data_IF_475199673361
#
_entry.id   IF_475199673361
#
_cell.length_a   1.000
_cell.length_b   1.000
_cell.length_c   1.000
_cell.angle_alpha   90.00
_cell.angle_beta   90.00
_cell.angle_gamma   90.00
#
_symmetry.space_group_name_H-M   'P 1'
#
loop_
_entity.id
_entity.type
_entity.pdbx_description
1 polymer ?
#
# COMPACT_ATOMS: atom_id res chain seq x y z
N UNK A 1 -23.34 -19.89 -33.21
CA UNK A 1 -22.22 -18.43 -33.33
C UNK A 1 -22.16 -17.91 -32.17
N UNK A 2 -22.96 -17.59 -31.26
CA UNK A 2 -23.30 -16.88 -29.94
C UNK A 2 -22.43 -17.40 -28.75
N UNK A 3 -22.22 -18.36 -28.69
CA UNK A 3 -20.88 -19.10 -27.54
C UNK A 3 -19.79 -18.88 -27.95
N UNK A 4 -19.24 -19.14 -29.34
CA UNK A 4 -17.99 -18.60 -29.20
C UNK A 4 -17.61 -16.97 -29.59
N UNK A 5 -18.51 -16.24 -29.10
CA UNK A 5 -18.63 -14.96 -28.89
C UNK A 5 -18.41 -14.63 -27.22
N UNK A 6 -19.33 -15.68 -26.41
CA UNK A 6 -19.10 -15.42 -25.69
C UNK A 6 -17.86 -15.66 -24.38
N UNK A 7 -17.37 -16.82 -25.09
CA UNK A 7 -16.20 -17.20 -24.59
C UNK A 7 -15.34 -16.70 -25.09
N UNK A 8 -14.99 -15.87 -26.41
CA UNK A 8 -14.27 -14.32 -26.22
C UNK A 8 -14.11 -13.55 -25.34
N UNK A 9 -15.14 -13.01 -25.31
CA UNK A 9 -15.53 -11.63 -24.29
C UNK A 9 -14.68 -12.35 -23.00
N UNK A 10 -15.19 -13.71 -22.39
CA UNK A 10 -14.59 -13.68 -21.13
C UNK A 10 -13.05 -14.05 -21.17
N UNK A 11 -12.68 -14.92 -22.00
CA UNK A 11 -11.38 -15.22 -22.55
C UNK A 11 -10.36 -13.79 -22.43
N UNK A 12 -10.59 -13.04 -23.57
CA UNK A 12 -10.12 -11.87 -23.79
C UNK A 12 -9.76 -10.89 -22.78
N UNK A 13 -10.33 -10.76 -21.44
CA UNK A 13 -9.96 -9.82 -20.46
C UNK A 13 -9.01 -10.44 -19.09
N UNK A 14 -9.28 -12.41 -19.03
CA UNK A 14 -8.33 -12.82 -18.60
C UNK A 14 -7.07 -12.54 -18.95
N UNK A 15 -7.13 -13.14 -20.31
CA UNK A 15 -5.64 -13.26 -21.17
C UNK A 15 -4.49 -11.90 -21.47
N UNK A 16 -5.85 -10.76 -21.35
CA UNK A 16 -4.99 -9.95 -21.56
C UNK A 16 -4.35 -8.76 -19.82
N UNK A 17 -5.03 -9.09 -18.95
CA UNK A 17 -4.81 -9.37 -17.97
C UNK A 17 -3.68 -9.55 -17.74
N UNK A 18 -3.30 -11.19 -18.08
CA UNK A 18 -2.61 -12.10 -17.37
C UNK A 18 -1.08 -11.36 -18.23
N UNK A 19 -1.20 -10.95 -19.52
CA UNK A 19 -0.29 -10.37 -20.50
C UNK A 19 0.80 -9.27 -19.87
N UNK A 20 -0.72 -8.37 -19.62
CA UNK A 20 -0.01 -7.08 -19.30
C UNK A 20 0.66 -7.37 -17.59
N UNK A 21 -0.07 -7.97 -16.64
CA UNK A 21 1.25 -8.98 -15.32
C UNK A 21 2.31 -9.36 -15.76
N UNK A 22 2.46 -9.60 -16.90
CA UNK A 22 3.85 -10.05 -17.17
C UNK A 22 4.97 -9.07 -17.54
N UNK A 23 4.08 -7.84 -18.36
CA UNK A 23 4.78 -7.33 -18.43
C UNK A 23 5.12 -6.08 -17.76
N UNK A 24 4.21 -5.40 -17.01
CA UNK A 24 4.33 -4.98 -16.26
C UNK A 24 3.97 -4.83 -14.61
N UNK A 25 5.19 -6.02 -14.30
CA UNK A 25 4.97 -6.95 -13.01
C UNK A 25 4.53 -5.94 -11.75
N UNK A 26 3.22 -6.19 -11.51
CA UNK A 26 3.20 -5.79 -9.92
C UNK A 26 3.52 -5.69 -8.92
N UNK A 27 4.61 -4.97 -8.65
CA UNK A 27 5.94 -5.02 -7.13
C UNK A 27 5.26 -4.97 -5.89
N UNK A 28 4.30 -4.73 -5.78
CA UNK A 28 3.17 -4.61 -4.49
C UNK A 28 1.85 -5.41 -4.55
N UNK A 29 1.27 -5.69 -3.36
CA UNK A 29 0.05 -6.29 -3.17
C UNK A 29 -0.37 -5.54 -1.60
N UNK A 30 -1.60 -4.85 -2.46
CA UNK A 30 -2.27 -4.62 -1.00
C UNK A 30 -3.61 -5.43 -0.69
N UNK A 31 -3.52 -5.68 0.89
CA UNK A 31 -4.27 -6.65 1.29
C UNK A 31 -5.45 -6.22 1.72
N UNK A 32 -5.62 -4.68 2.37
CA UNK A 32 -6.55 -4.53 2.85
C UNK A 32 -6.63 -3.31 3.31
N UNK A 33 -7.47 -2.02 3.28
CA UNK A 33 -8.04 -0.57 3.70
C UNK A 33 -9.01 -0.39 4.55
N UNK A 34 -8.81 0.97 4.87
CA UNK A 34 -9.69 1.35 5.80
C UNK A 34 -10.02 2.47 5.15
N UNK A 35 -11.15 2.69 4.76
CA UNK A 35 -11.44 4.19 3.86
C UNK A 35 -13.00 5.02 4.44
N UNK A 36 -12.43 6.04 4.87
CA UNK A 36 -14.05 6.86 5.36
C UNK A 36 -14.09 8.30 5.02
N UNK A 37 -15.40 8.77 4.91
CA UNK A 37 -15.33 10.25 4.42
C UNK A 37 -15.81 11.30 5.97
N UNK A 38 -14.56 12.37 5.53
CA UNK A 38 -14.51 13.61 6.73
C UNK A 38 -15.35 14.64 6.29
N UNK A 39 -16.58 15.18 6.25
CA UNK A 39 -16.75 16.44 5.58
C UNK A 39 -16.85 16.40 4.10
N UNK A 40 -16.18 16.80 3.43
CA UNK A 40 -15.72 16.99 1.94
C UNK A 40 -14.53 16.61 1.45
N UNK A 41 -14.12 15.19 2.10
CA UNK A 41 -13.07 14.88 2.00
C UNK A 41 -12.85 13.40 2.18
N UNK A 42 -12.19 12.61 1.64
CA UNK A 42 -12.25 10.75 2.11
C UNK A 42 -10.65 10.83 2.33
N UNK A 43 -10.85 9.74 3.88
CA UNK A 43 -9.53 9.46 4.56
C UNK A 43 -9.59 8.48 4.39
N UNK A 44 -8.35 7.85 4.34
CA UNK A 44 -7.47 6.24 4.60
C UNK A 44 -6.84 5.96 5.38
N UNK A 45 -6.83 5.66 6.34
CA UNK A 45 -5.67 5.40 7.39
C UNK A 45 -5.12 4.28 7.31
N UNK A 46 -5.38 3.08 7.01
CA UNK A 46 -5.01 2.04 7.38
C UNK A 46 -4.97 0.96 6.13
N UNK A 47 -3.78 1.82 5.18
CA UNK A 47 -3.72 0.64 3.63
C UNK A 47 -2.60 -0.11 3.95
N UNK A 48 -2.80 -1.22 3.95
CA UNK A 48 -1.29 -2.44 4.06
C UNK A 48 -1.35 -2.85 2.69
N UNK A 49 0.42 -2.59 2.32
CA UNK A 49 0.58 -2.93 1.10
C UNK A 49 1.74 -3.97 1.53
N UNK A 50 2.17 -4.77 1.19
CA UNK A 50 2.91 -6.18 1.33
C UNK A 50 3.50 -6.20 -0.20
N UNK A 51 4.94 -5.86 0.15
CA UNK A 51 6.39 -6.35 -1.06
C UNK A 51 5.98 -7.85 -1.58
N UNK A 52 6.18 -7.81 -2.71
CA UNK A 52 6.60 -9.36 -3.36
C UNK A 52 7.52 -9.96 -3.02
N UNK A 53 8.23 -11.50 -2.49
CA UNK A 53 9.07 -11.46 -2.35
C UNK A 53 10.65 -11.75 -3.43
N UNK A 54 10.13 -11.19 -4.90
CA UNK A 54 10.82 -11.33 -6.08
C UNK A 54 11.49 -9.63 -5.78
N UNK A 55 11.20 -8.69 -5.41
CA UNK A 55 11.59 -7.21 -5.36
C UNK A 55 12.33 -6.84 -4.08
N UNK A 56 12.77 -7.65 -3.29
CA UNK A 56 13.17 -7.66 -2.09
C UNK A 56 14.80 -6.84 -1.66
N UNK A 57 15.34 -6.94 -2.82
CA UNK A 57 16.76 -7.28 -2.99
C UNK A 57 17.09 -5.52 -2.40
N UNK A 58 16.24 -4.26 -2.66
CA UNK A 58 16.51 -3.02 -2.06
C UNK A 58 15.51 -2.29 -1.87
N UNK A 59 14.59 -2.73 -1.43
CA UNK A 59 13.18 -2.16 -0.29
C UNK A 59 13.02 -0.72 -0.36
N UNK A 60 14.24 -0.09 -0.03
CA UNK A 60 14.20 1.17 0.29
C UNK A 60 14.19 1.71 -0.55
N UNK A 61 15.51 2.24 -1.83
CA UNK A 61 14.97 2.25 -2.95
C UNK A 61 13.64 2.18 -3.98
N UNK A 62 13.22 0.85 -3.95
CA UNK A 62 12.03 0.22 -4.35
C UNK A 62 10.72 1.24 -3.64
N UNK A 63 10.97 1.85 -2.90
CA UNK A 63 9.68 2.46 -2.20
C UNK A 63 9.96 3.71 -2.29
N UNK A 64 11.39 4.42 -2.52
CA UNK A 64 11.37 5.82 -3.04
C UNK A 64 11.12 6.15 -4.12
N UNK A 65 11.41 5.18 -5.12
CA UNK A 65 10.73 5.26 -6.37
C UNK A 65 9.31 5.00 -6.62
N UNK A 66 8.79 4.57 -6.33
CA UNK A 66 7.49 3.40 -6.26
C UNK A 66 6.69 4.53 -5.43
N UNK A 67 6.86 5.06 -4.45
CA UNK A 67 5.63 5.64 -3.80
C UNK A 67 4.55 6.32 -4.47
N UNK A 68 4.52 7.19 -5.49
CA UNK A 68 3.43 7.52 -6.12
C UNK A 68 2.27 6.57 -6.55
N UNK A 69 2.99 5.71 -6.97
CA UNK A 69 2.65 4.08 -7.38
C UNK A 69 1.61 3.65 -6.16
N UNK A 70 2.09 3.50 -5.37
CA UNK A 70 2.02 2.89 -3.93
C UNK A 70 0.35 3.94 -3.51
N UNK A 71 0.87 5.09 -3.50
CA UNK A 71 -0.26 5.89 -2.92
C UNK A 71 -1.50 5.86 -4.18
N UNK A 72 -1.05 5.87 -5.12
CA UNK A 72 -2.52 5.75 -6.71
C UNK A 72 -3.06 4.60 -6.50
N UNK A 73 -1.82 3.39 -5.94
CA UNK A 73 -2.87 1.99 -6.13
C UNK A 73 -3.94 1.64 -4.61
N UNK A 74 -3.28 2.37 -3.51
CA UNK A 74 -3.69 2.21 -2.38
C UNK A 74 -5.51 3.09 -2.56
N UNK A 75 -5.46 3.85 -3.11
CA UNK A 75 -6.28 5.16 -3.60
C UNK A 75 -7.06 4.33 -4.60
N UNK A 76 -6.91 3.68 -5.97
CA UNK A 76 -7.41 3.28 -6.28
C UNK A 76 -8.32 1.64 -6.16
N UNK A 77 -7.94 0.96 -5.44
CA UNK A 77 -8.08 0.02 -4.68
C UNK A 77 -9.44 -0.09 -3.70
N UNK A 78 -8.77 1.34 -2.57
CA UNK A 78 -9.76 1.47 -1.64
C UNK A 78 -11.22 2.43 -1.86
N UNK A 79 -11.22 2.68 -3.16
CA UNK A 79 -12.17 3.05 -3.78
C UNK A 79 -13.05 2.27 -4.42
N UNK A 80 -12.31 1.52 -5.03
CA UNK A 80 -12.84 0.27 -5.49
C UNK A 80 -13.65 -0.35 -4.36
N UNK A 81 -13.73 -0.79 -3.55
CA UNK A 81 -14.17 -1.57 -2.52
C UNK A 81 -15.68 -0.69 -1.95
N UNK A 82 -15.70 0.56 -1.87
CA UNK A 82 -17.04 1.10 -1.93
C UNK A 82 -17.88 1.55 -3.25
N UNK A 83 -19.46 1.68 -2.81
CA UNK A 83 -20.07 2.19 -3.71
C UNK A 83 -19.68 3.66 -4.45
N UNK A 84 -20.11 3.24 -5.94
CA UNK A 84 -19.61 4.24 -7.04
C UNK A 84 -20.66 5.48 -6.28
N UNK A 85 -21.23 5.34 -6.38
CA UNK A 85 -21.98 6.80 -5.53
C UNK A 85 -22.33 7.31 -4.38
N UNK A 86 -21.31 6.76 -3.71
CA UNK A 86 -20.89 6.94 -1.96
C UNK A 86 -20.14 8.24 -1.48
N UNK A 87 -20.43 8.93 -0.82
CA UNK A 87 -19.53 10.26 -0.61
C UNK A 87 -18.20 9.99 -0.45
N UNK A 88 -17.61 8.68 0.12
CA UNK A 88 -16.07 7.92 0.31
C UNK A 88 -15.37 7.87 -1.08
N UNK A 89 -16.48 7.36 -1.93
CA UNK A 89 -15.76 7.62 -3.29
C UNK A 89 -16.12 8.87 -4.38
N UNK A 90 -16.99 9.67 -4.20
CA UNK A 90 -16.93 11.01 -4.66
C UNK A 90 -16.20 12.17 -4.47
N UNK A 91 -15.48 11.93 -3.38
CA UNK A 91 -14.93 13.43 -2.34
C UNK A 91 -13.36 12.92 -2.75
N UNK A 92 -12.68 13.69 -3.28
CA UNK A 92 -11.46 13.86 -3.28
C UNK A 92 -10.54 13.04 -1.75
N UNK A 93 -9.66 12.03 -2.08
CA UNK A 93 -8.80 11.81 -1.12
C UNK A 93 -7.59 13.01 -0.63
N UNK A 94 -7.97 13.46 0.65
CA UNK A 94 -7.03 14.12 1.26
C UNK A 94 -6.32 14.04 2.44
N UNK A 95 -6.46 12.95 3.12
CA UNK A 95 -5.63 12.24 4.14
C UNK A 95 -5.54 10.36 3.01
N UNK A 96 -4.29 9.87 3.16
CA UNK A 96 -3.95 8.99 2.90
C UNK A 96 -2.78 8.57 3.84
N UNK A 97 -2.48 7.57 4.68
CA UNK A 97 -1.88 6.72 5.40
C UNK A 97 -1.50 5.39 4.82
N UNK A 98 -0.03 4.91 4.77
CA UNK A 98 -0.34 3.36 3.74
C UNK A 98 1.05 2.59 5.02
N UNK A 99 0.37 1.38 5.17
CA UNK A 99 1.44 0.45 5.71
C UNK A 99 2.42 -0.13 4.93
N UNK A 100 3.69 -0.37 4.24
CA UNK A 100 4.42 -1.30 3.71
C UNK A 100 4.87 -2.42 4.93
N UNK A 101 4.85 -3.65 4.43
CA UNK A 101 5.54 -5.04 5.19
C UNK A 101 5.96 -5.65 4.51
N UNK A 102 7.00 -5.77 5.14
CA UNK A 102 8.40 -7.19 3.84
C UNK A 102 6.97 -8.37 3.51
N UNK A 103 6.75 -9.26 4.84
CA UNK A 103 5.51 -9.96 4.62
C UNK A 103 4.58 -10.01 5.22
N UNK A 104 3.65 -11.21 4.43
CA UNK A 104 1.81 -10.89 4.56
C UNK A 104 2.20 -12.14 5.47
N UNK A 105 2.09 -11.35 7.17
CA UNK A 105 1.05 -12.12 8.18
C UNK A 105 0.11 -12.52 8.12
N UNK A 106 -0.73 -13.74 7.99
CA UNK A 106 -2.02 -13.74 8.41
C UNK A 106 -2.96 -13.67 9.92
N UNK A 107 -1.69 -14.06 10.72
CA UNK A 107 -2.06 -14.32 11.90
C UNK A 107 -1.38 -13.01 12.88
N UNK A 108 -3.05 -12.69 13.53
CA UNK A 108 -2.88 -11.23 14.38
C UNK A 108 -1.95 -11.90 15.79
N UNK A 109 -1.14 -11.66 15.87
CA UNK A 109 -0.17 -12.00 17.02
C UNK A 109 -0.95 -10.76 18.06
N UNK A 110 -2.04 -11.19 18.84
CA UNK A 110 -2.93 -10.12 19.88
C UNK A 110 -2.01 -10.22 20.98
N UNK A 111 -0.92 -10.95 20.84
CA UNK A 111 -0.10 -11.44 22.55
C UNK A 111 0.98 -10.31 22.33
N UNK A 112 1.45 -9.16 21.46
CA UNK A 112 1.96 -8.41 21.75
C UNK A 112 1.14 -6.56 21.22
N UNK A 113 1.19 -5.88 21.78
CA UNK A 113 0.55 -5.02 21.01
C UNK A 113 1.67 -3.78 20.88
N UNK A 114 2.65 -4.15 19.70
CA UNK A 114 3.71 -3.53 19.74
C UNK A 114 3.30 -3.49 18.22
N UNK A 115 4.44 -2.42 17.68
CA UNK A 115 4.38 -2.46 15.89
C UNK A 115 5.50 -3.56 15.04
N UNK A 116 4.41 -4.30 14.47
CA UNK A 116 5.16 -5.26 14.00
C UNK A 116 6.87 -5.38 13.60
N UNK A 117 7.87 -6.22 13.55
CA UNK A 117 8.74 -6.00 13.20
C UNK A 117 8.71 -6.18 11.67
N UNK A 118 8.02 -6.86 11.01
CA UNK A 118 7.76 -6.74 9.72
C UNK A 118 7.56 -5.55 8.82
N UNK A 119 6.80 -4.22 9.50
CA UNK A 119 6.63 -3.22 9.00
C UNK A 119 7.80 -2.47 8.36
N UNK A 120 8.44 -2.35 7.17
CA UNK A 120 9.48 -1.44 6.91
C UNK A 120 9.40 0.20 7.27
N UNK A 121 8.05 0.94 6.39
CA UNK A 121 7.99 2.30 6.50
C UNK A 121 6.05 2.31 6.55
N UNK A 122 6.11 3.64 6.96
CA UNK A 122 4.25 3.80 6.79
C UNK A 122 4.91 5.18 5.58
N UNK A 123 4.12 5.51 4.62
CA UNK A 123 4.21 6.58 3.44
C UNK A 123 2.28 7.59 4.06
N UNK A 124 2.75 8.82 4.32
CA UNK A 124 1.59 9.25 4.48
C UNK A 124 1.74 10.65 3.51
N UNK A 125 0.31 11.04 3.10
CA UNK A 125 0.22 12.43 2.87
C UNK A 125 -1.00 12.60 3.08
N UNK A 126 -0.86 13.85 3.99
CA UNK A 126 -2.11 14.40 4.21
C UNK A 126 -2.12 16.08 4.07
N UNK A 127 -2.74 16.48 3.09
CA UNK A 127 -3.56 17.59 2.62
C UNK A 127 -5.07 18.31 3.48
N UNK A 128 -4.74 17.89 4.61
CA UNK A 128 -6.11 18.53 5.50
C UNK A 128 -5.76 18.99 6.48
N UNK A 129 -4.46 19.61 6.87
CA UNK A 129 -3.65 20.39 7.87
C UNK A 129 -4.07 20.08 9.62
N UNK A 130 -5.11 19.13 9.23
CA UNK A 130 -5.98 18.98 10.93
C UNK A 130 -5.79 17.56 11.53
N UNK A 131 -5.56 16.67 10.48
CA UNK A 131 -5.48 15.64 11.26
C UNK A 131 -3.77 15.37 11.42
N UNK A 132 -3.68 15.07 13.06
CA UNK A 132 -2.31 15.31 13.65
C UNK A 132 -1.50 13.81 13.13
N UNK A 133 -0.62 13.56 12.68
CA UNK A 133 -0.01 12.12 12.14
C UNK A 133 0.28 11.50 13.71
N UNK A 134 -0.05 10.37 13.82
CA UNK A 134 0.53 9.86 15.01
C UNK A 134 1.55 8.68 14.42
N UNK A 135 2.69 9.63 14.55
CA UNK A 135 3.97 8.68 13.82
C UNK A 135 4.32 7.92 15.63
N UNK A 136 5.30 6.57 14.79
CA UNK A 136 5.68 5.69 15.52
C UNK A 136 7.29 5.83 15.74
N UNK A 137 7.86 5.34 16.97
CA UNK A 137 9.03 5.36 17.09
C UNK A 137 10.11 5.35 15.67
N UNK A 138 10.34 6.43 14.67
CA UNK A 138 11.06 5.64 13.70
C UNK A 138 11.59 7.04 12.88
N UNK A 139 12.78 6.49 11.53
CA UNK A 139 13.34 7.61 11.29
C UNK A 139 12.58 8.28 10.26
N UNK A 140 11.46 9.77 10.54
CA UNK A 140 11.35 10.37 9.60
C UNK A 140 11.52 10.84 8.33
N UNK A 141 11.53 11.01 7.06
CA UNK A 141 11.99 11.57 5.58
C UNK A 141 11.09 11.91 4.54
N UNK A 142 11.01 13.52 4.59
CA UNK A 142 10.15 14.26 4.09
C UNK A 142 10.60 14.00 2.78
N UNK A 143 9.68 13.99 1.37
CA UNK A 143 10.10 13.98 -0.14
C UNK A 143 8.28 14.54 -0.64
N UNK A 144 8.51 16.17 -0.75
CA UNK A 144 7.76 16.68 -1.64
C UNK A 144 6.22 16.92 -0.39
N UNK A 145 5.15 16.34 -0.89
CA UNK A 145 3.72 16.10 -0.06
C UNK A 145 3.95 14.48 0.70
N UNK A 146 4.90 13.77 0.01
CA UNK A 146 4.99 12.24 0.98
C UNK A 146 5.91 12.23 1.73
N UNK A 147 5.35 12.46 3.31
CA UNK A 147 6.24 11.53 4.61
C UNK A 147 6.41 10.15 4.66
N UNK A 148 7.57 9.75 4.70
CA UNK A 148 8.16 8.32 4.92
C UNK A 148 8.63 8.21 6.51
N UNK A 149 8.28 7.53 7.06
CA UNK A 149 8.62 6.87 8.54
C UNK A 149 9.04 5.44 8.30
N UNK A 150 10.72 5.22 8.58
CA UNK A 150 10.91 4.02 8.51
C UNK A 150 10.97 3.22 9.88
N UNK A 151 10.62 2.33 10.14
CA UNK A 151 10.99 1.20 11.36
C UNK A 151 12.35 1.48 11.50
N UNK A 152 12.54 1.32 12.61
CA UNK A 152 14.03 1.47 13.07
C UNK A 152 14.83 0.07 13.52
N UNK A 153 13.46 -0.43 14.13
CA UNK A 153 13.68 -1.84 14.53
C UNK A 153 13.84 -2.71 13.01
N UNK A 154 13.24 -2.65 11.80
CA UNK A 154 13.51 -3.46 10.65
C UNK A 154 14.90 -2.82 10.17
N UNK A 155 15.29 -1.19 10.14
CA UNK A 155 16.28 -1.22 9.76
C UNK A 155 17.97 -1.71 10.54
N UNK A 156 17.70 -1.97 11.65
CA UNK A 156 18.42 -2.59 12.91
C UNK A 156 18.71 -3.94 12.56
N UNK A 157 17.49 -4.89 12.08
CA UNK A 157 17.62 -6.06 11.44
C UNK A 157 17.48 -6.71 10.02
N UNK A 158 17.97 -5.36 9.35
CA UNK A 158 18.59 -5.68 8.01
C UNK A 158 20.31 -5.24 7.82
N UNK A 159 20.62 -4.82 8.84
CA UNK A 159 22.39 -4.39 9.51
C UNK A 159 22.94 -5.93 9.76
N UNK A 160 21.96 -6.64 10.88
CA UNK A 160 21.99 -7.53 11.69
C UNK A 160 22.61 -9.12 10.62
N UNK A 161 21.16 -8.59 9.62
CA UNK A 161 21.66 -10.01 8.89
C UNK A 161 22.75 -9.84 7.25
N UNK A 162 22.94 -8.46 7.62
CA UNK A 162 24.01 -8.03 6.35
C UNK A 162 26.15 -8.51 7.07
N UNK A 163 25.66 -8.77 8.70
CA UNK A 163 26.68 -8.98 9.16
C UNK A 163 27.42 -10.54 9.37
N UNK A 164 26.39 -11.28 9.36
CA UNK A 164 26.09 -12.76 9.47
C UNK A 164 26.69 -13.51 8.21
N UNK A 165 26.50 -13.05 7.14
CA UNK A 165 27.30 -13.62 5.88
C UNK A 165 28.84 -13.60 5.54
#
# INVERSE_FOLDING_TARGET
MGYLFSATEILFPIYFKEYVSKLFPNQFYLRDTQIHSRGFFTVINNAQIIIKPEYRKNIQQLILTNKENIIKMAIKKSKSTTPAFSKTNLFPVRYIKVFIYERDKRIRHLRFSGIPDDMICTIEVNNTKTILSNDFDGIPQQIGQYRIVWNQKWIEQQKTKHFTV
#
